data_IF_030008264279
#
_entry.id   IF_030008264279
#
_cell.length_a   1.000
_cell.length_b   1.000
_cell.length_c   1.000
_cell.angle_alpha   90.00
_cell.angle_beta   90.00
_cell.angle_gamma   90.00
#
_symmetry.space_group_name_H-M   'P 1'
#
loop_
_entity.id
_entity.type
_entity.pdbx_description
1 polymer ?
#
# COMPACT_ATOMS: atom_id res chain seq x y z
N UNK A 1 -4.86 -12.61 10.05
CA UNK A 1 -4.29 -12.23 11.70
C UNK A 1 -5.35 -13.22 12.52
N UNK A 2 -6.45 -12.00 12.86
CA UNK A 2 -7.12 -12.64 13.62
C UNK A 2 -8.20 -14.22 13.99
N UNK A 3 -8.14 -14.20 12.16
CA UNK A 3 -9.19 -15.57 11.84
C UNK A 3 -8.14 -17.21 11.86
N UNK A 4 -6.88 -16.17 11.52
CA UNK A 4 -5.69 -18.16 11.90
C UNK A 4 -5.11 -18.13 12.93
N UNK A 5 -5.35 -17.06 13.79
CA UNK A 5 -4.17 -17.08 15.50
C UNK A 5 -5.55 -16.76 16.25
N UNK A 6 -5.86 -18.17 16.86
CA UNK A 6 -6.83 -17.72 17.97
C UNK A 6 -6.47 -18.00 19.33
N UNK A 7 -5.39 -18.13 19.99
CA UNK A 7 -4.50 -17.62 20.97
C UNK A 7 -4.22 -16.37 21.52
N UNK A 8 -4.11 -15.24 20.37
CA UNK A 8 -4.16 -14.12 20.77
C UNK A 8 -5.38 -13.32 20.84
N UNK A 9 -5.71 -11.79 21.23
CA UNK A 9 -6.93 -11.24 21.20
C UNK A 9 -5.61 -10.25 19.91
N UNK A 10 -7.00 -9.35 19.34
CA UNK A 10 -6.46 -8.44 18.39
C UNK A 10 -7.17 -7.43 18.48
N UNK A 11 -6.52 -5.83 18.42
CA UNK A 11 -7.56 -4.43 18.80
C UNK A 11 -6.65 -3.59 17.85
N UNK A 12 -7.77 -3.12 17.11
CA UNK A 12 -7.62 -2.51 15.68
C UNK A 12 -8.25 -1.08 16.21
N UNK A 13 -6.98 -0.29 16.56
CA UNK A 13 -7.03 1.31 17.29
C UNK A 13 -7.49 1.84 15.73
N UNK A 14 -8.81 2.23 15.24
CA UNK A 14 -9.50 3.53 14.34
C UNK A 14 -8.96 4.47 14.92
N UNK A 15 -8.16 5.52 13.71
CA UNK A 15 -8.18 6.88 14.28
C UNK A 15 -8.28 8.15 13.65
N UNK A 16 -9.36 7.52 12.28
CA UNK A 16 -10.11 8.39 11.40
C UNK A 16 -11.35 7.98 10.89
N UNK A 17 -11.99 9.15 10.40
CA UNK A 17 -13.60 7.94 10.19
C UNK A 17 -13.45 7.32 8.74
N UNK A 18 -14.14 6.18 9.43
CA UNK A 18 -14.28 4.69 8.30
C UNK A 18 -15.56 4.42 8.45
N UNK A 19 -16.35 4.20 7.03
CA UNK A 19 -17.43 4.03 6.83
C UNK A 19 -17.79 2.40 7.15
N UNK A 20 -16.75 1.63 7.60
CA UNK A 20 -17.01 0.15 7.74
C UNK A 20 -16.45 -0.06 8.93
N UNK A 21 -16.42 -1.56 9.66
CA UNK A 21 -16.19 -1.93 10.46
C UNK A 21 -14.71 -3.17 9.93
N UNK A 22 -14.07 -3.65 10.63
CA UNK A 22 -12.87 -5.24 9.63
C UNK A 22 -13.66 -6.72 10.03
N UNK A 23 -14.67 -6.26 10.92
CA UNK A 23 -15.38 -7.67 11.52
C UNK A 23 -16.46 -7.59 10.42
N UNK A 24 -17.64 -6.80 9.51
CA UNK A 24 -17.72 -7.22 8.11
C UNK A 24 -16.65 -8.07 7.25
N UNK A 25 -15.85 -7.74 7.00
CA UNK A 25 -14.80 -8.68 6.48
C UNK A 25 -14.70 -9.86 6.12
N UNK A 26 -14.76 -10.16 8.26
CA UNK A 26 -14.25 -11.52 8.55
C UNK A 26 -15.14 -12.40 8.86
N UNK A 27 -15.10 -13.61 8.48
CA UNK A 27 -16.11 -15.03 8.94
C UNK A 27 -15.97 -15.36 10.29
N UNK A 28 -15.22 -15.11 10.99
CA UNK A 28 -14.87 -15.24 12.55
C UNK A 28 -13.64 -14.24 12.92
N UNK A 29 -14.24 -13.05 13.53
CA UNK A 29 -14.10 -12.05 14.38
C UNK A 29 -14.11 -11.97 15.69
N UNK A 30 -13.90 -13.50 16.16
CA UNK A 30 -14.59 -13.40 18.06
C UNK A 30 -13.61 -13.19 18.71
N UNK A 31 -12.50 -13.12 18.30
CA UNK A 31 -10.89 -12.45 19.20
C UNK A 31 -10.27 -11.34 18.39
N UNK A 32 -11.05 -10.32 17.68
CA UNK A 32 -10.90 -9.00 17.13
C UNK A 32 -11.53 -8.15 17.90
N UNK A 33 -11.12 -6.71 18.63
CA UNK A 33 -11.89 -5.98 19.31
C UNK A 33 -11.04 -4.38 18.51
N UNK A 34 -12.89 -3.66 17.91
CA UNK A 34 -12.53 -2.50 17.58
C UNK A 34 -12.62 -1.10 18.08
N UNK A 35 -11.69 -0.14 18.47
CA UNK A 35 -12.24 0.89 18.81
C UNK A 35 -11.83 2.18 17.76
N UNK A 36 -12.87 3.00 17.79
CA UNK A 36 -13.04 3.95 16.72
C UNK A 36 -12.87 5.51 17.63
N UNK A 37 -11.46 6.29 17.45
CA UNK A 37 -11.78 7.81 18.33
C UNK A 37 -11.45 8.47 16.67
N UNK A 38 -12.11 9.18 16.57
CA UNK A 38 -11.64 10.35 15.31
C UNK A 38 -11.75 11.45 16.15
N UNK A 39 -10.63 11.97 15.64
CA UNK A 39 -9.54 12.61 15.97
C UNK A 39 -9.78 13.89 14.92
N UNK A 40 -10.90 14.08 13.91
CA UNK A 40 -11.07 14.61 12.40
C UNK A 40 -10.12 14.23 11.30
N UNK A 41 -10.27 14.80 10.18
CA UNK A 41 -9.90 14.83 8.99
C UNK A 41 -8.40 15.68 8.68
N UNK A 42 -7.32 14.74 8.10
CA UNK A 42 -6.41 14.94 7.66
C UNK A 42 -4.99 15.54 8.83
N UNK A 43 -3.45 15.93 8.88
CA UNK A 43 -2.52 16.38 9.59
C UNK A 43 -2.81 17.49 10.21
N UNK A 44 -4.06 17.77 11.03
CA UNK A 44 -4.28 18.82 12.09
C UNK A 44 -3.30 18.17 13.44
N UNK A 45 -3.28 16.98 13.19
CA UNK A 45 -2.23 16.78 15.18
C UNK A 45 -1.16 17.70 14.54
N UNK A 46 -0.51 18.16 13.52
CA UNK A 46 0.97 18.47 13.87
C UNK A 46 0.98 19.60 14.07
N UNK A 47 -0.72 20.73 14.18
CA UNK A 47 -0.54 22.29 13.76
C UNK A 47 -1.34 22.49 15.41
N UNK A 48 -2.02 21.72 16.19
CA UNK A 48 -2.56 21.46 17.39
C UNK A 48 -1.85 20.77 17.90
N UNK A 49 -1.20 21.23 19.02
CA UNK A 49 -0.11 20.59 20.22
C UNK A 49 -1.43 20.28 21.30
N UNK A 50 -2.53 20.52 21.08
CA UNK A 50 -3.77 20.44 22.40
C UNK A 50 -4.26 18.79 21.85
N UNK A 51 -4.90 18.58 20.96
CA UNK A 51 -4.87 18.21 19.73
C UNK A 51 -4.25 16.62 20.20
N UNK A 52 -3.01 16.60 19.46
CA UNK A 52 -1.75 16.12 19.77
C UNK A 52 -1.47 15.25 21.39
N UNK A 53 -1.59 16.15 22.10
CA UNK A 53 -1.35 15.72 23.57
C UNK A 53 -2.66 14.40 24.14
N UNK A 54 -3.92 15.46 23.51
CA UNK A 54 -5.12 14.01 23.42
C UNK A 54 -5.05 13.07 23.15
N UNK A 55 -4.58 12.92 21.60
CA UNK A 55 -4.25 11.97 21.26
C UNK A 55 -3.41 10.72 21.58
N UNK A 56 -2.12 11.07 22.02
CA UNK A 56 -1.55 10.47 23.03
C UNK A 56 -1.96 9.82 24.49
N UNK A 57 -2.80 10.83 25.18
CA UNK A 57 -3.38 10.21 26.30
C UNK A 57 -4.69 9.16 26.12
N UNK A 58 -5.15 8.98 24.67
CA UNK A 58 -6.54 8.15 24.23
C UNK A 58 -5.27 7.05 24.04
N UNK A 59 -4.43 6.91 23.44
CA UNK A 59 -3.50 6.01 22.63
C UNK A 59 -2.58 5.29 24.21
N UNK A 60 -2.38 5.72 25.23
CA UNK A 60 -1.68 5.19 26.47
C UNK A 60 -3.04 4.85 27.39
N UNK A 61 -4.13 5.54 27.18
CA UNK A 61 -5.25 4.28 27.45
C UNK A 61 -5.89 3.19 27.39
N UNK A 62 -5.72 3.41 25.81
CA UNK A 62 -6.32 2.39 25.09
C UNK A 62 -5.11 1.04 25.26
N UNK A 63 -4.06 1.19 24.69
CA UNK A 63 -2.90 0.33 25.50
C UNK A 63 -3.01 -0.33 26.74
N UNK A 64 -3.20 0.56 27.79
CA UNK A 64 -3.11 0.26 28.77
C UNK A 64 -4.46 -0.43 29.81
N UNK A 65 -5.32 -0.04 29.35
CA UNK A 65 -7.01 -0.83 29.64
C UNK A 65 -7.51 -2.54 29.03
N UNK A 66 -6.26 -2.10 27.60
CA UNK A 66 -6.69 -3.58 27.09
C UNK A 66 -5.74 -4.22 26.99
N UNK A 67 -4.74 -4.05 27.92
CA UNK A 67 -3.34 -4.66 28.06
C UNK A 67 -2.48 -5.06 26.94
N UNK A 68 -2.09 -4.25 26.03
CA UNK A 68 -1.34 -4.58 24.73
C UNK A 68 -0.14 -4.48 25.18
N UNK A 69 0.42 -6.31 24.80
CA UNK A 69 1.50 -6.47 24.83
C UNK A 69 2.28 -5.78 23.33
N UNK A 70 2.07 -5.90 22.65
CA UNK A 70 2.34 -5.56 21.13
C UNK A 70 1.86 -4.67 19.85
N UNK A 71 1.86 -3.34 19.84
CA UNK A 71 1.42 -2.06 18.95
C UNK A 71 2.32 -2.33 17.72
N UNK A 72 1.45 -2.76 16.30
CA UNK A 72 1.93 -3.11 15.38
C UNK A 72 0.83 -1.92 14.34
N UNK A 73 2.12 -1.02 13.73
CA UNK A 73 2.13 -0.25 12.82
C UNK A 73 2.30 -0.74 11.53
N UNK A 74 1.21 -1.54 10.92
CA UNK A 74 0.75 -1.75 8.92
C UNK A 74 1.17 -0.93 8.16
N UNK A 75 1.12 0.55 8.32
CA UNK A 75 1.84 1.18 6.82
C UNK A 75 2.57 2.81 7.84
N UNK A 76 3.33 2.86 8.20
CA UNK A 76 3.84 3.96 9.12
C UNK A 76 3.70 5.52 8.05
N UNK A 77 3.84 4.86 6.61
CA UNK A 77 4.14 5.92 5.75
C UNK A 77 3.08 6.44 4.74
N UNK A 78 1.72 6.00 5.30
CA UNK A 78 0.48 6.31 5.05
C UNK A 78 -0.05 7.52 5.68
N UNK A 79 -0.60 8.81 4.51
CA UNK A 79 -0.73 10.11 5.22
C UNK A 79 -1.72 10.04 6.15
N UNK A 80 -2.40 9.12 6.32
CA UNK A 80 -3.84 9.52 7.57
C UNK A 80 -3.31 8.64 8.88
N UNK A 81 -1.62 7.63 8.63
CA UNK A 81 -1.11 7.54 9.83
C UNK A 81 -0.71 8.34 10.98
N UNK A 82 -1.50 7.90 12.24
CA UNK A 82 -0.82 9.36 13.33
C UNK A 82 0.98 9.03 13.38
N UNK A 83 1.10 9.99 13.53
CA UNK A 83 2.50 10.25 14.32
C UNK A 83 2.74 10.23 15.33
N UNK A 84 3.11 8.60 15.78
CA UNK A 84 3.08 8.46 17.43
C UNK A 84 4.65 9.00 18.05
N UNK A 85 5.14 9.12 19.25
CA UNK A 85 5.62 8.83 20.31
C UNK A 85 6.10 7.81 20.90
N UNK A 86 7.42 7.93 21.19
CA UNK A 86 7.56 6.96 22.00
C UNK A 86 7.71 6.70 23.28
N UNK A 87 7.13 8.03 24.01
CA UNK A 87 6.98 7.68 25.18
C UNK A 87 5.29 7.24 25.82
N UNK A 88 4.26 7.31 24.40
CA UNK A 88 3.53 6.56 24.48
C UNK A 88 3.05 5.64 24.75
N UNK A 89 4.29 4.60 24.14
CA UNK A 89 4.37 3.42 24.95
C UNK A 89 5.09 2.46 25.53
N UNK A 90 5.40 3.21 26.79
CA UNK A 90 6.30 1.87 27.84
C UNK A 90 5.26 0.70 28.23
N UNK A 91 6.62 -0.02 28.13
CA UNK A 91 5.90 -1.32 28.30
C UNK A 91 5.71 -2.16 27.14
N UNK A 92 5.48 -1.19 26.21
CA UNK A 92 4.58 -2.44 25.05
C UNK A 92 5.59 -2.22 23.53
N UNK A 93 5.86 -3.70 23.05
CA UNK A 93 6.84 -4.00 21.70
C UNK A 93 6.35 -2.70 20.69
N UNK A 94 6.80 -2.32 20.31
CA UNK A 94 6.53 -1.81 18.63
C UNK A 94 6.93 -2.35 17.49
N UNK A 95 6.12 -2.44 16.63
CA UNK A 95 6.60 -3.67 15.19
C UNK A 95 6.35 -2.30 14.08
N UNK A 96 6.66 -2.56 12.74
CA UNK A 96 6.28 -1.34 12.34
C UNK A 96 6.48 -2.12 10.62
N UNK A 97 5.20 -2.42 9.58
CA UNK A 97 5.77 -2.98 8.56
C UNK A 97 6.19 -1.63 7.28
N UNK A 98 7.54 -1.72 6.86
CA UNK A 98 7.97 -1.13 5.67
C UNK A 98 7.65 -1.68 3.84
N UNK A 99 6.72 -1.70 3.30
CA UNK A 99 6.85 -1.91 1.93
C UNK A 99 7.91 -1.36 0.88
N UNK A 100 8.10 -0.49 0.86
CA UNK A 100 9.13 -0.04 -0.24
C UNK A 100 9.71 1.38 0.68
N UNK A 101 10.98 2.09 0.33
CA UNK A 101 11.58 3.74 0.69
C UNK A 101 11.65 4.20 -0.64
N UNK A 102 11.07 4.15 -1.64
CA UNK A 102 11.35 4.68 -3.10
C UNK A 102 10.72 5.89 -2.86
N UNK A 103 10.12 6.85 -2.54
CA UNK A 103 9.95 8.24 -1.92
C UNK A 103 11.45 8.84 -1.75
N UNK A 104 12.00 8.17 -0.40
CA UNK A 104 12.83 8.37 0.22
C UNK A 104 14.42 8.64 -1.04
N UNK A 105 14.10 7.11 -1.92
CA UNK A 105 15.55 7.24 -2.75
C UNK A 105 15.23 8.42 -3.81
N UNK A 106 13.97 8.83 -4.51
CA UNK A 106 13.63 9.54 -5.25
C UNK A 106 13.13 10.75 -5.05
N UNK A 107 13.08 11.36 -3.83
CA UNK A 107 13.05 12.38 -3.27
C UNK A 107 12.77 13.61 -4.50
N UNK A 108 13.54 13.81 -5.10
CA UNK A 108 12.63 14.94 -6.25
C UNK A 108 11.82 14.58 -7.30
N UNK A 109 11.63 13.16 -7.67
CA UNK A 109 10.35 12.88 -8.22
C UNK A 109 9.13 12.79 -7.22
N UNK A 110 9.35 12.14 -6.37
CA UNK A 110 8.28 12.47 -5.09
C UNK A 110 7.76 13.40 -4.25
N UNK A 111 8.86 14.33 -3.93
CA UNK A 111 8.44 15.48 -2.98
C UNK A 111 8.96 16.79 -3.86
N UNK A 112 7.78 17.68 -4.12
CA UNK A 112 8.27 18.62 -4.77
C UNK A 112 9.27 20.08 -3.28
N UNK A 113 10.11 20.70 -3.92
CA UNK A 113 10.78 21.69 -2.98
C UNK A 113 10.00 22.42 -1.87
N UNK A 114 10.07 21.75 -1.31
CA UNK A 114 9.72 22.67 0.42
C UNK A 114 8.09 21.79 0.55
N UNK A 115 7.83 21.03 0.14
CA UNK A 115 6.57 20.21 0.08
C UNK A 115 5.85 19.89 1.52
N UNK A 116 5.13 20.35 2.42
CA UNK A 116 4.65 19.43 3.55
C UNK A 116 4.63 17.56 3.34
N UNK A 117 4.30 17.31 2.51
CA UNK A 117 4.44 15.41 2.15
C UNK A 117 5.95 15.44 2.71
N UNK A 118 7.15 15.78 2.34
CA UNK A 118 8.25 15.49 2.44
C UNK A 118 8.62 15.88 4.06
N UNK A 119 8.15 16.89 5.08
CA UNK A 119 8.59 17.01 6.17
C UNK A 119 7.85 16.02 6.88
N UNK A 120 6.41 15.73 6.35
CA UNK A 120 5.96 14.04 7.35
C UNK A 120 6.09 12.77 7.03
N UNK A 121 7.09 12.98 5.65
CA UNK A 121 7.60 11.48 5.39
C UNK A 121 9.20 11.43 6.33
N UNK A 122 9.59 12.40 6.47
CA UNK A 122 11.20 12.46 7.01
C UNK A 122 10.70 12.23 8.46
N UNK A 123 9.46 12.76 9.21
CA UNK A 123 9.04 12.49 10.73
C UNK A 123 8.59 11.06 10.54
N UNK A 124 7.89 10.42 9.58
CA UNK A 124 7.51 9.40 10.17
C UNK A 124 9.25 8.34 10.01
N UNK A 125 9.92 8.65 8.99
CA UNK A 125 11.38 8.11 9.28
C UNK A 125 11.51 7.92 10.87
N UNK A 126 11.70 9.06 11.01
CA UNK A 126 12.24 9.52 12.52
C UNK A 126 11.53 8.58 13.80
N UNK A 127 10.32 8.74 13.19
CA UNK A 127 9.57 7.61 13.96
C UNK A 127 9.66 6.39 14.07
N UNK A 128 10.35 5.43 12.71
CA UNK A 128 10.83 4.08 12.81
C UNK A 128 11.88 3.89 13.15
N UNK A 129 12.97 4.69 14.11
CA UNK A 129 14.22 5.13 14.44
C UNK A 129 14.57 4.37 15.98
N UNK A 130 12.48 4.86 16.73
CA UNK A 130 12.58 4.28 17.91
C UNK A 130 12.00 2.78 18.06
N UNK A 131 11.01 2.42 16.86
CA UNK A 131 9.99 1.24 16.92
C UNK A 131 11.33 -0.17 17.48
N UNK A 132 10.61 -0.92 18.37
CA UNK A 132 11.24 -2.16 18.72
C UNK A 132 11.33 -3.02 17.26
N UNK A 133 10.98 -3.07 16.43
CA UNK A 133 10.96 -4.09 15.24
C UNK A 133 10.59 -3.29 14.17
N UNK A 134 10.95 -3.74 12.65
CA UNK A 134 11.22 -3.14 11.37
C UNK A 134 10.58 -4.64 10.71
N UNK A 135 9.36 -4.45 9.91
CA UNK A 135 9.10 -5.74 9.46
C UNK A 135 9.29 -5.04 7.47
N UNK A 136 9.44 -6.02 6.39
CA UNK A 136 9.70 -5.90 5.35
C UNK A 136 9.24 -6.66 4.25
N UNK A 137 8.88 -6.14 3.20
CA UNK A 137 8.09 -6.71 2.34
C UNK A 137 9.00 -8.02 1.80
N UNK A 138 10.43 -7.66 1.54
CA UNK A 138 11.52 -8.32 0.40
C UNK A 138 13.18 -8.44 0.79
N UNK A 139 13.76 -8.82 0.87
CA UNK A 139 15.57 -8.31 1.10
C UNK A 139 15.81 -7.10 0.75
N UNK A 140 15.56 -6.90 -0.90
CA UNK A 140 15.71 -5.86 -1.27
C UNK A 140 15.36 -4.42 -0.69
N UNK A 141 14.27 -4.21 -0.11
CA UNK A 141 13.59 -3.53 0.80
C UNK A 141 14.68 -3.26 2.02
N UNK A 142 15.08 -4.46 2.63
CA UNK A 142 15.88 -4.53 3.76
C UNK A 142 17.17 -3.81 3.55
N UNK A 143 17.98 -4.22 2.74
CA UNK A 143 19.17 -4.07 1.64
C UNK A 143 18.90 -2.11 1.87
N UNK A 144 17.77 -1.76 0.97
CA UNK A 144 18.26 -0.46 0.86
C UNK A 144 17.46 0.18 2.23
N UNK A 145 17.17 -0.11 3.40
CA UNK A 145 17.09 0.41 4.42
C UNK A 145 18.36 0.56 5.20
N UNK A 146 19.06 -0.77 5.37
CA UNK A 146 20.52 -0.49 6.04
C UNK A 146 20.94 0.83 5.11
N UNK A 147 21.10 0.30 3.51
CA UNK A 147 22.10 1.12 2.81
C UNK A 147 22.40 2.96 2.97
N UNK A 148 20.43 3.15 2.61
CA UNK A 148 20.08 4.69 2.30
C UNK A 148 20.11 5.16 3.71
N UNK A 149 19.17 4.31 4.77
CA UNK A 149 19.25 4.95 5.79
C UNK A 149 19.43 4.58 7.31
N UNK A 150 20.82 3.76 7.07
CA UNK A 150 21.57 3.62 7.84
C UNK A 150 20.59 2.68 9.36
N UNK A 151 19.71 2.13 9.08
CA UNK A 151 19.02 1.39 10.17
C UNK A 151 20.19 -0.28 10.38
N UNK A 152 20.23 -0.38 12.00
CA UNK A 152 20.73 -1.59 11.83
C UNK A 152 19.79 -3.20 11.46
N UNK A 153 20.58 -3.82 10.62
CA UNK A 153 20.39 -4.61 9.92
C UNK A 153 19.44 -6.14 11.06
N UNK A 154 20.06 -6.29 12.33
CA UNK A 154 18.96 -6.94 13.20
C UNK A 154 17.76 -6.60 13.83
N UNK A 155 17.68 -4.91 13.01
CA UNK A 155 15.99 -4.51 13.59
C UNK A 155 15.38 -4.87 12.31
N UNK A 156 15.51 -5.19 11.37
CA UNK A 156 15.18 -5.44 10.30
C UNK A 156 14.76 -7.17 9.89
N UNK A 157 13.29 -7.34 9.70
CA UNK A 157 12.86 -8.72 9.16
C UNK A 157 12.55 -8.67 8.16
N UNK A 158 12.46 -9.85 7.24
CA UNK A 158 11.60 -9.98 6.18
C UNK A 158 10.47 -10.59 6.12
N UNK A 159 9.66 -9.94 5.98
CA UNK A 159 8.00 -11.04 6.06
C UNK A 159 7.88 -10.97 4.19
N UNK A 160 7.70 -12.10 3.98
CA UNK A 160 7.38 -12.43 1.96
C UNK A 160 5.93 -11.92 2.15
N UNK A 161 5.46 -11.26 1.31
CA UNK A 161 3.80 -11.05 0.48
C UNK A 161 3.71 -11.89 0.61
N UNK A 162 2.03 -12.77 0.55
CA UNK A 162 1.44 -14.33 -0.46
C UNK A 162 0.39 -13.35 -0.25
N UNK A 163 -0.34 -14.04 -1.30
CA UNK A 163 -1.76 -13.68 -2.52
C UNK A 163 -2.62 -14.17 -1.37
N UNK A 164 -3.94 -13.16 -1.38
CA UNK A 164 -5.28 -13.78 -0.71
C UNK A 164 -5.94 -15.35 -1.62
N UNK A 165 -6.56 -16.12 -0.65
CA UNK A 165 -6.80 -17.33 -1.80
C UNK A 165 -7.78 -17.12 -2.67
N UNK A 166 -8.45 -15.68 -2.44
CA UNK A 166 -9.61 -15.45 -3.81
C UNK A 166 -8.39 -15.78 -5.01
N UNK A 167 -7.25 -15.69 -5.16
CA UNK A 167 -6.29 -15.02 -6.62
C UNK A 167 -5.99 -16.46 -6.72
N UNK A 168 -6.87 -17.45 -6.88
CA UNK A 168 -6.85 -18.81 -7.64
C UNK A 168 -7.64 -19.03 -9.49
N UNK A 169 -6.97 -19.90 -10.02
CA UNK A 169 -7.98 -20.06 -11.33
C UNK A 169 -8.93 -20.92 -10.99
N UNK A 170 -9.97 -19.61 -11.26
CA UNK A 170 -11.28 -20.82 -11.70
C UNK A 170 -11.74 -20.66 -12.71
N UNK A 171 -12.59 -21.93 -13.12
CA UNK A 171 -13.34 -22.14 -14.27
C UNK A 171 -14.30 -21.06 -14.55
N UNK A 172 -14.16 -20.37 -15.46
CA UNK A 172 -15.15 -18.85 -15.51
C UNK A 172 -16.43 -19.10 -16.62
N UNK A 173 -17.52 -19.10 -16.67
CA UNK A 173 -18.89 -19.40 -17.74
C UNK A 173 -18.19 -18.66 -18.39
N UNK A 174 -18.50 -19.33 -19.75
CA UNK A 174 -18.41 -18.67 -21.01
C UNK A 174 -19.37 -17.54 -21.64
N UNK A 175 -20.46 -17.55 -20.61
CA UNK A 175 -21.27 -16.42 -20.61
C UNK A 175 -20.36 -14.68 -20.30
N UNK A 176 -19.97 -15.13 -18.97
CA UNK A 176 -19.13 -14.61 -18.26
C UNK A 176 -17.96 -13.69 -19.25
N UNK A 177 -17.34 -15.06 -19.39
CA UNK A 177 -16.31 -14.93 -20.32
C UNK A 177 -16.59 -13.55 -21.40
N UNK A 178 -17.93 -13.99 -22.49
CA UNK A 178 -18.51 -13.25 -23.79
C UNK A 178 -18.79 -12.26 -23.41
N UNK A 179 -19.18 -11.81 -22.44
CA UNK A 179 -19.78 -10.65 -21.72
C UNK A 179 -18.09 -9.80 -21.25
N UNK A 180 -17.42 -10.25 -20.55
CA UNK A 180 -16.08 -8.85 -20.34
C UNK A 180 -15.29 -8.70 -21.44
N UNK A 181 -14.94 -9.81 -22.91
CA UNK A 181 -14.90 -9.75 -23.77
C UNK A 181 -15.82 -8.64 -24.56
N UNK A 182 -17.08 -8.79 -24.58
CA UNK A 182 -17.62 -7.65 -25.42
C UNK A 182 -17.26 -6.55 -24.57
N UNK A 183 -17.47 -6.16 -23.60
CA UNK A 183 -17.38 -5.36 -22.68
C UNK A 183 -16.19 -4.14 -22.92
N UNK A 184 -14.62 -4.97 -23.02
CA UNK A 184 -14.06 -4.29 -22.97
C UNK A 184 -13.05 -4.70 -24.60
N UNK A 185 -13.80 -4.78 -25.63
CA UNK A 185 -13.44 -5.03 -26.72
C UNK A 185 -12.27 -5.79 -27.26
N UNK A 186 -12.42 -7.59 -26.21
CA UNK A 186 -11.03 -7.87 -26.59
C UNK A 186 -11.40 -9.15 -27.48
N UNK A 187 -10.95 -8.79 -28.49
CA UNK A 187 -11.45 -9.90 -29.72
C UNK A 187 -10.88 -11.39 -30.15
N UNK A 188 -9.12 -11.27 -29.40
CA UNK A 188 -8.06 -12.28 -29.62
C UNK A 188 -7.49 -12.68 -28.20
N UNK A 189 -6.85 -13.52 -28.35
CA UNK A 189 -5.62 -13.77 -27.40
C UNK A 189 -4.84 -12.30 -26.57
N UNK A 190 -4.73 -12.47 -25.91
CA UNK A 190 -4.07 -11.11 -24.95
C UNK A 190 -2.71 -11.12 -24.31
N UNK A 191 -2.23 -10.21 -24.42
CA UNK A 191 -0.95 -9.86 -22.81
C UNK A 191 -1.78 -9.33 -21.90
N UNK A 192 -1.90 -9.29 -20.30
CA UNK A 192 -2.46 -8.73 -19.69
C UNK A 192 -1.64 -8.01 -18.54
N UNK A 193 -1.19 -6.65 -18.47
CA UNK A 193 -0.88 -6.25 -17.78
C UNK A 193 -1.71 -5.48 -16.61
N UNK A 194 -1.48 -5.40 -15.27
CA UNK A 194 -1.86 -5.08 -14.54
C UNK A 194 -0.64 -3.91 -13.42
N UNK A 195 -1.45 -2.38 -13.36
CA UNK A 195 -0.66 -1.44 -12.93
C UNK A 195 -1.26 0.02 -13.01
N UNK A 196 -0.84 1.11 -13.00
CA UNK A 196 -0.80 2.36 -12.83
C UNK A 196 -0.36 3.28 -13.90
N UNK A 197 -0.29 4.75 -13.59
CA UNK A 197 0.23 5.72 -14.41
C UNK A 197 1.67 6.09 -13.59
N UNK A 198 2.01 5.22 -12.49
CA UNK A 198 3.20 5.92 -12.15
C UNK A 198 4.47 5.06 -12.59
N UNK A 199 5.30 6.39 -13.42
CA UNK A 199 6.53 6.16 -14.01
C UNK A 199 6.83 4.41 -14.27
N UNK A 200 7.15 4.31 -12.92
CA UNK A 200 7.94 2.86 -12.10
C UNK A 200 7.20 1.79 -13.05
N UNK A 201 6.12 1.99 -13.55
CA UNK A 201 5.58 0.32 -13.57
C UNK A 201 6.01 0.67 -15.43
N UNK A 202 6.49 1.74 -15.74
CA UNK A 202 7.02 1.55 -17.25
C UNK A 202 6.06 1.51 -18.22
N UNK A 203 4.85 1.39 -18.24
CA UNK A 203 3.70 0.92 -19.19
C UNK A 203 4.24 1.31 -20.55
N UNK A 204 5.01 2.77 -20.36
CA UNK A 204 5.23 3.25 -21.77
C UNK A 204 6.05 2.16 -22.89
N UNK A 205 7.47 1.67 -21.40
CA UNK A 205 7.94 0.84 -22.26
C UNK A 205 6.97 -0.71 -22.54
N UNK A 206 6.10 -1.02 -22.10
CA UNK A 206 5.43 -1.94 -22.02
C UNK A 206 4.48 -1.74 -23.83
N UNK A 207 4.01 -0.78 -24.24
CA UNK A 207 3.24 -0.43 -25.42
C UNK A 207 4.47 -0.13 -25.71
N UNK A 208 5.63 0.60 -26.59
CA UNK A 208 6.77 0.42 -27.36
C UNK A 208 7.46 -0.87 -27.61
N UNK A 209 7.38 -2.01 -26.55
CA UNK A 209 7.92 -3.21 -26.60
C UNK A 209 7.02 -4.03 -27.58
N UNK A 210 5.64 -3.78 -27.09
CA UNK A 210 4.43 -4.64 -27.95
C UNK A 210 4.23 -4.05 -29.26
N UNK A 211 4.58 -3.02 -29.29
CA UNK A 211 4.54 -2.37 -31.14
C UNK A 211 5.16 -2.39 -31.77
N UNK A 212 7.12 -2.91 -31.49
CA UNK A 212 7.64 -3.17 -31.79
C UNK A 212 7.46 -4.80 -31.66
N UNK A 213 6.83 -5.71 -31.62
CA UNK A 213 6.74 -7.14 -31.97
C UNK A 213 6.72 -7.13 -33.47
N UNK A 214 6.61 -8.24 -34.04
CA UNK A 214 6.77 -8.96 -35.11
C UNK A 214 5.24 -8.96 -36.00
N UNK A 215 5.07 -8.24 -36.67
CA UNK A 215 3.21 -8.26 -37.02
C UNK A 215 2.57 -9.07 -36.99
N UNK A 216 3.53 -10.40 -37.44
CA UNK A 216 2.09 -11.54 -37.01
C UNK A 216 1.58 -12.18 -35.83
N UNK A 217 2.80 -11.86 -34.61
CA UNK A 217 2.21 -11.88 -33.37
C UNK A 217 1.15 -10.77 -33.41
N UNK A 218 1.61 -9.49 -33.53
CA UNK A 218 0.67 -8.52 -33.03
C UNK A 218 -0.94 -8.59 -33.88
N UNK A 219 -0.80 -9.34 -34.43
CA UNK A 219 -2.37 -9.82 -35.20
C UNK A 219 -2.74 -11.18 -34.45
N UNK A 220 -2.12 -11.60 -33.48
CA UNK A 220 -2.80 -12.80 -32.56
C UNK A 220 -3.14 -12.52 -31.46
N UNK A 221 -2.52 -11.21 -30.97
CA UNK A 221 -3.25 -10.74 -29.54
C UNK A 221 -3.15 -9.23 -29.55
N UNK A 222 -4.07 -8.87 -28.34
CA UNK A 222 -4.06 -7.51 -27.56
C UNK A 222 -3.64 -7.21 -26.63
N UNK A 223 -2.94 -6.34 -26.26
CA UNK A 223 -2.19 -6.01 -25.23
C UNK A 223 -3.48 -5.11 -24.40
N UNK A 224 -3.75 -5.96 -23.33
CA UNK A 224 -4.57 -5.34 -22.24
C UNK A 224 -4.09 -4.96 -20.94
N UNK A 225 -4.35 -3.72 -20.31
CA UNK A 225 -3.94 -2.85 -19.34
C UNK A 225 -5.01 -2.96 -18.68
N UNK A 226 -4.92 -3.45 -17.29
CA UNK A 226 -6.09 -2.99 -16.22
C UNK A 226 -5.63 -2.15 -14.89
N UNK A 227 -5.97 -0.99 -15.26
CA UNK A 227 -5.66 -0.02 -14.59
C UNK A 227 -6.64 0.82 -14.01
N UNK A 228 -6.74 1.73 -13.07
CA UNK A 228 -7.59 3.09 -13.09
C UNK A 228 -6.08 4.30 -13.71
N UNK A 229 -7.31 4.84 -14.35
CA UNK A 229 -6.30 6.06 -14.89
C UNK A 229 -7.27 6.97 -15.53
N UNK A 230 -5.81 7.80 -15.28
CA UNK A 230 -7.15 9.40 -15.51
C UNK A 230 -7.81 9.77 -17.01
N UNK A 231 -8.38 10.34 -18.02
CA UNK A 231 -8.27 10.49 -18.77
C UNK A 231 -7.55 11.19 -19.94
N UNK A 232 -7.13 11.97 -19.51
CA UNK A 232 -5.39 12.52 -19.99
C UNK A 232 -4.02 11.56 -20.13
N UNK A 233 -3.92 10.50 -19.18
CA UNK A 233 -3.34 9.30 -18.93
C UNK A 233 -3.89 8.44 -20.02
N UNK A 234 -5.19 8.18 -20.58
CA UNK A 234 -5.43 7.25 -21.59
C UNK A 234 -5.18 7.34 -22.66
N UNK A 235 -5.17 8.94 -23.04
CA UNK A 235 -5.17 9.78 -24.18
C UNK A 235 -3.32 9.87 -24.77
N UNK A 236 -3.08 9.80 -23.51
CA UNK A 236 -1.35 9.48 -23.57
C UNK A 236 -0.80 8.70 -24.60
N UNK A 237 -1.39 7.16 -23.67
CA UNK A 237 -1.19 6.11 -23.55
C UNK A 237 -1.49 5.27 -25.43
N UNK A 238 -2.97 6.28 -25.90
CA UNK A 238 -3.52 5.98 -26.97
C UNK A 238 -2.74 6.43 -28.04
N UNK A 239 -2.35 7.80 -27.73
CA UNK A 239 -0.87 8.35 -28.79
C UNK A 239 -0.15 7.62 -29.22
N UNK A 240 0.85 7.16 -27.49
CA UNK A 240 2.09 6.41 -27.79
C UNK A 240 1.80 5.20 -27.91
N UNK A 241 0.59 4.37 -28.16
CA UNK A 241 0.54 3.15 -28.88
C UNK A 241 0.50 3.32 -31.17
N UNK A 242 -0.38 4.14 -30.86
CA UNK A 242 -0.59 5.23 -32.89
C UNK A 242 1.06 5.15 -32.72
N UNK A 243 1.60 6.08 -32.13
CA UNK A 243 3.48 6.18 -32.95
C UNK A 243 4.11 4.73 -32.59
N UNK A 244 3.81 4.13 -31.61
CA UNK A 244 4.35 2.86 -31.73
C UNK A 244 4.38 1.42 -32.28
N UNK A 245 3.28 1.97 -33.42
CA UNK A 245 2.17 0.49 -33.92
C UNK A 245 1.51 -0.40 -33.43
N UNK A 246 1.16 -0.24 -32.37
CA UNK A 246 0.28 -1.11 -31.28
C UNK A 246 -0.91 -0.05 -31.48
N UNK A 247 -1.10 0.60 -32.68
CA UNK A 247 -2.74 1.25 -32.46
C UNK A 247 -4.08 0.06 -32.34
N UNK A 248 -5.26 0.07 -32.17
CA UNK A 248 -6.11 -0.70 -31.64
C UNK A 248 -5.66 -2.31 -31.24
N UNK A 249 -4.61 -2.40 -31.13
CA UNK A 249 -4.09 -3.97 -30.67
C UNK A 249 -3.92 -3.72 -29.17
#
# INVERSE_FOLDING_TARGET
MAEIDKENRYFFLNTYEADFSLSEFMEDASNLHEEFYFFGKGNFLLHDRINYELVGKVVKRFLKDNQIDVFYMTSPFDENMTLYRKEWFEGVTVVATVYDIIPYMRKDQYFPRFSRAKQYYEMRIDMLKWVDQILVISESVKQDMIKYMNFAPEKIDVIWGAVDERFKEIPVAAETEREIREKFGITDSFIICTGGADGRKNLDGLIRAFGAMPTELKEQYQLVIVCKLSQEAVDGFMKLAKESGAEGR
#
